data_IF_279486807229
#
_entry.id   IF_279486807229
#
_cell.length_a   1.000
_cell.length_b   1.000
_cell.length_c   1.000
_cell.angle_alpha   90.00
_cell.angle_beta   90.00
_cell.angle_gamma   90.00
#
_symmetry.space_group_name_H-M   'P 1'
#
loop_
_entity.id
_entity.type
_entity.pdbx_description
1 polymer ?
#
# COMPACT_ATOMS: atom_id res chain seq x y z
N UNK A 1 33.01 -13.93 7.28
CA UNK A 1 32.16 -12.11 7.04
C UNK A 1 31.83 -11.54 6.49
N UNK A 2 30.59 -11.52 6.13
CA UNK A 2 30.36 -11.05 4.54
C UNK A 2 30.09 -9.77 4.74
N UNK A 3 31.02 -8.88 4.15
CA UNK A 3 30.96 -7.19 3.88
C UNK A 3 30.02 -6.50 3.36
N UNK A 4 29.65 -6.85 4.08
CA UNK A 4 28.36 -5.66 3.34
C UNK A 4 28.42 -3.75 3.40
N UNK A 5 28.62 -3.39 2.53
CA UNK A 5 29.59 -2.28 2.67
C UNK A 5 27.95 -1.11 2.25
N UNK A 6 28.07 -0.33 3.22
CA UNK A 6 26.76 0.37 3.09
C UNK A 6 27.20 2.08 1.95
N UNK A 7 26.56 1.68 0.95
CA UNK A 7 26.41 2.67 -0.01
C UNK A 7 25.87 3.92 -0.13
N UNK A 8 24.91 4.33 0.46
CA UNK A 8 23.74 5.63 0.26
C UNK A 8 22.58 5.38 1.34
N UNK A 9 21.72 6.35 1.49
CA UNK A 9 20.39 6.60 1.85
C UNK A 9 19.50 7.19 0.72
N UNK A 10 18.48 6.26 1.00
CA UNK A 10 17.33 7.40 -0.13
C UNK A 10 15.84 6.70 0.89
N UNK A 11 15.51 7.93 0.52
CA UNK A 11 14.00 8.52 0.83
C UNK A 11 12.78 8.11 0.23
N UNK A 12 11.41 7.86 0.21
CA UNK A 12 10.58 8.19 -0.10
C UNK A 12 9.14 8.01 0.23
N UNK A 13 7.97 8.65 -0.34
CA UNK A 13 7.33 8.82 0.40
C UNK A 13 5.93 8.60 -0.34
N UNK A 14 4.63 7.95 0.49
CA UNK A 14 3.43 7.52 0.04
C UNK A 14 2.48 8.67 0.60
N UNK A 15 1.66 9.66 -0.27
CA UNK A 15 0.48 10.28 0.30
C UNK A 15 -0.81 9.33 0.67
N UNK A 16 -1.02 8.70 0.66
CA UNK A 16 -2.32 8.19 0.68
C UNK A 16 -3.70 8.33 0.80
N UNK A 17 -4.76 8.20 0.98
CA UNK A 17 -6.31 8.86 1.84
C UNK A 17 -6.27 8.57 2.66
N UNK A 18 -5.49 8.18 3.70
CA UNK A 18 -5.92 8.43 5.45
C UNK A 18 -4.17 8.67 5.86
N UNK A 19 -2.93 8.20 5.63
CA UNK A 19 -1.42 9.11 6.22
C UNK A 19 -0.92 9.26 4.70
N UNK A 20 0.00 10.09 4.99
CA UNK A 20 1.68 10.26 4.57
C UNK A 20 2.22 9.11 5.34
N UNK A 21 3.03 8.68 4.82
CA UNK A 21 3.93 7.53 4.73
C UNK A 21 5.50 7.96 4.23
N UNK A 22 6.59 7.91 5.41
CA UNK A 22 7.75 7.62 4.82
C UNK A 22 8.24 6.59 5.13
N UNK A 23 9.12 6.30 4.06
CA UNK A 23 10.35 5.44 4.13
C UNK A 23 11.54 6.00 3.77
N UNK A 24 12.74 5.41 4.65
CA UNK A 24 14.42 5.46 4.48
C UNK A 24 15.01 3.90 4.56
N UNK A 25 15.63 3.93 3.14
CA UNK A 25 16.28 2.82 3.41
C UNK A 25 17.65 2.87 2.96
N UNK A 26 18.58 2.31 3.65
CA UNK A 26 20.10 2.21 3.42
C UNK A 26 20.44 0.87 2.06
N UNK A 27 21.29 1.88 1.58
CA UNK A 27 21.51 0.47 0.63
C UNK A 27 22.50 0.25 0.79
N UNK A 28 22.41 -1.07 0.79
CA UNK A 28 24.06 -2.34 0.88
C UNK A 28 24.03 -2.56 -0.61
N UNK A 29 25.48 -2.87 -0.64
CA UNK A 29 25.88 -4.20 -1.67
C UNK A 29 26.48 -5.31 -1.11
N UNK A 30 25.80 -6.44 -2.21
CA UNK A 30 26.00 -7.67 -1.73
C UNK A 30 26.81 -8.08 -3.36
N UNK A 31 27.20 -9.17 -2.99
CA UNK A 31 28.27 -9.59 -4.34
C UNK A 31 28.06 -9.32 -5.37
N UNK A 32 26.38 -9.45 -5.99
CA UNK A 32 26.18 -8.76 -7.06
C UNK A 32 24.41 -8.39 -7.56
N UNK A 33 24.63 -7.64 -6.30
CA UNK A 33 22.88 -6.65 -6.57
C UNK A 33 23.08 -5.80 -5.14
N UNK A 34 22.63 -4.37 -5.59
CA UNK A 34 21.95 -3.81 -4.50
C UNK A 34 20.77 -4.12 -4.04
N UNK A 35 20.89 -4.40 -2.73
CA UNK A 35 19.40 -4.59 -1.34
C UNK A 35 19.27 -3.27 -0.99
N UNK A 36 18.00 -3.19 -0.88
CA UNK A 36 17.15 -1.76 0.01
C UNK A 36 17.28 -2.55 1.42
N UNK A 37 17.61 -1.79 2.07
CA UNK A 37 17.52 -2.39 3.90
C UNK A 37 16.40 -1.02 4.62
N UNK A 38 15.12 -1.39 4.87
CA UNK A 38 14.33 -0.94 5.47
C UNK A 38 15.00 -0.31 6.94
N UNK A 39 15.50 1.13 7.20
CA UNK A 39 15.73 2.00 8.42
C UNK A 39 15.13 2.63 9.07
N UNK A 40 14.34 3.48 8.48
CA UNK A 40 13.28 4.37 9.10
C UNK A 40 11.46 4.07 8.27
N UNK A 41 10.87 3.93 9.06
CA UNK A 41 9.58 4.31 8.96
C UNK A 41 8.44 4.91 9.70
N UNK A 42 7.97 6.12 8.92
CA UNK A 42 7.03 6.85 9.39
C UNK A 42 5.96 7.35 8.93
N UNK A 43 4.63 7.31 9.61
CA UNK A 43 3.39 7.13 9.70
C UNK A 43 2.40 8.47 9.25
N UNK A 44 2.30 9.37 9.37
CA UNK A 44 1.67 10.84 9.93
C UNK A 44 0.35 10.87 9.61
N UNK A 45 -0.87 10.31 10.40
CA UNK A 45 -2.30 10.27 9.51
C UNK A 45 -2.56 11.87 9.31
N UNK A 46 -3.04 12.03 8.31
CA UNK A 46 -3.68 13.18 7.68
C UNK A 46 -5.02 13.49 7.12
N UNK A 47 -5.59 12.33 7.05
CA UNK A 47 -6.95 11.68 6.38
C UNK A 47 -7.11 12.51 5.74
N UNK A 48 -6.23 12.29 4.20
CA UNK A 48 -6.92 13.72 3.07
C UNK A 48 -8.24 12.96 2.06
N UNK A 49 -8.61 11.71 2.43
CA UNK A 49 -10.14 10.88 2.16
C UNK A 49 -11.22 11.47 2.86
N UNK A 50 -10.80 11.64 3.96
CA UNK A 50 -12.04 12.07 4.61
C UNK A 50 -12.29 13.58 4.19
N UNK A 51 -11.35 14.81 3.79
CA UNK A 51 -11.93 15.72 3.17
C UNK A 51 -12.45 15.68 1.75
N UNK A 52 -11.59 14.80 0.45
CA UNK A 52 -12.12 14.21 -0.39
C UNK A 52 -13.25 13.72 -0.96
N UNK A 53 -13.73 12.64 -0.02
CA UNK A 53 -14.68 12.13 -0.42
C UNK A 53 -15.94 12.70 0.55
N UNK A 54 -16.26 13.16 1.17
CA UNK A 54 -17.08 13.87 1.53
C UNK A 54 -16.96 15.14 0.59
N UNK A 55 -16.27 16.26 0.66
CA UNK A 55 -16.13 17.42 0.11
C UNK A 55 -15.84 17.35 -1.35
N UNK A 56 -15.37 16.60 -2.27
CA UNK A 56 -14.82 16.63 -3.49
C UNK A 56 -13.53 17.53 -3.38
N UNK A 57 -12.84 17.75 -2.34
CA UNK A 57 -11.43 18.42 -2.40
C UNK A 57 -10.83 18.73 -0.95
N UNK A 58 -9.90 19.14 -1.13
CA UNK A 58 -8.73 18.62 -0.35
C UNK A 58 -8.93 20.50 0.56
N UNK A 59 -9.07 20.49 1.81
CA UNK A 59 -9.30 21.69 2.49
C UNK A 59 -7.96 22.09 2.65
N UNK A 60 -7.53 23.46 2.90
CA UNK A 60 -6.99 24.69 3.02
C UNK A 60 -5.95 24.26 4.10
N UNK A 61 -6.88 23.61 5.19
CA UNK A 61 -5.89 22.92 6.55
C UNK A 61 -5.53 22.07 6.57
N UNK A 62 -5.95 20.54 5.63
CA UNK A 62 -4.95 19.62 5.15
C UNK A 62 -3.95 19.53 4.55
N UNK A 63 -3.80 20.96 3.48
CA UNK A 63 -2.99 21.41 2.82
C UNK A 63 -1.74 21.53 3.62
N UNK A 64 -2.47 22.56 4.50
CA UNK A 64 -1.00 23.44 5.68
C UNK A 64 -0.57 21.99 6.50
N UNK A 65 -1.18 21.32 6.85
CA UNK A 65 -0.72 20.27 7.53
C UNK A 65 0.33 19.50 6.58
N UNK A 66 -0.12 18.83 6.05
CA UNK A 66 0.75 18.26 4.88
C UNK A 66 2.06 19.12 4.20
N UNK A 67 2.00 20.40 4.43
CA UNK A 67 3.43 21.53 4.12
C UNK A 67 3.97 20.98 5.20
N UNK A 68 3.42 21.09 6.55
CA UNK A 68 4.34 21.48 7.58
C UNK A 68 4.98 20.05 7.70
N UNK A 69 4.77 18.90 7.64
CA UNK A 69 5.07 17.64 7.93
C UNK A 69 6.42 17.47 7.11
N UNK A 70 5.77 17.80 5.17
CA UNK A 70 7.23 17.53 4.54
C UNK A 70 8.19 18.70 4.91
N UNK A 71 7.76 19.99 5.08
CA UNK A 71 9.41 20.96 5.95
C UNK A 71 9.42 20.12 6.60
N UNK A 72 9.26 19.82 8.12
CA UNK A 72 9.95 18.85 9.43
C UNK A 72 10.79 17.55 8.64
N UNK A 73 9.91 17.21 7.45
CA UNK A 73 10.94 15.55 6.85
C UNK A 73 12.06 16.14 6.15
N UNK A 74 11.49 16.90 5.26
CA UNK A 74 12.93 16.94 4.52
C UNK A 74 14.20 17.68 5.05
N UNK A 75 14.16 18.84 6.22
CA UNK A 75 15.02 19.13 7.06
C UNK A 75 15.58 18.06 7.60
N UNK A 76 15.11 16.89 8.40
CA UNK A 76 15.45 16.03 8.30
C UNK A 76 16.39 14.99 7.97
N UNK A 77 15.62 14.83 6.20
CA UNK A 77 16.62 13.97 4.94
C UNK A 77 17.97 14.87 5.22
N UNK A 78 18.06 16.21 5.11
CA UNK A 78 18.95 16.59 4.72
C UNK A 78 20.34 16.69 5.43
N UNK A 79 19.97 16.90 7.21
CA UNK A 79 20.80 16.48 7.94
C UNK A 79 21.35 15.34 8.31
N UNK A 80 20.49 14.32 8.00
CA UNK A 80 20.85 12.93 7.60
C UNK A 80 21.54 12.16 6.72
N UNK A 81 21.72 13.62 5.41
CA UNK A 81 22.56 13.14 4.02
C UNK A 81 21.71 11.55 3.62
N UNK A 82 20.75 12.28 3.51
CA UNK A 82 19.34 11.06 3.12
C UNK A 82 18.86 11.56 0.96
N UNK A 83 19.31 10.88 0.32
CA UNK A 83 18.71 11.02 -1.23
C UNK A 83 17.28 11.06 -0.88
N UNK A 84 16.24 12.00 -1.18
CA UNK A 84 14.61 11.90 -1.36
C UNK A 84 14.73 11.83 -2.87
N UNK A 85 14.14 10.34 -3.10
CA UNK A 85 13.80 9.87 -4.23
C UNK A 85 12.43 9.98 -5.58
N UNK A 86 11.78 11.22 -4.58
CA UNK A 86 10.19 11.07 -4.91
C UNK A 86 9.39 10.25 -4.12
N UNK A 87 8.15 10.72 -4.24
CA UNK A 87 7.04 9.97 -4.09
C UNK A 87 5.76 9.92 -4.75
N UNK A 88 4.59 9.14 -4.03
CA UNK A 88 3.38 9.21 -5.11
C UNK A 88 2.61 9.55 -4.01
N UNK A 89 1.58 10.12 -4.75
CA UNK A 89 0.01 9.96 -3.85
C UNK A 89 -0.95 9.25 -4.41
N UNK A 90 -2.35 9.18 -4.07
CA UNK A 90 -3.29 7.79 -4.05
C UNK A 90 -4.55 8.78 -4.48
N UNK A 91 -5.66 7.70 -4.47
CA UNK A 91 -7.24 7.71 -4.45
C UNK A 91 -7.43 8.70 -4.14
N UNK A 92 -7.27 9.42 -2.89
CA UNK A 92 -7.94 10.76 -2.76
C UNK A 92 -7.39 11.97 -3.38
N UNK A 93 -5.90 11.86 -3.81
CA UNK A 93 -5.32 12.93 -4.32
C UNK A 93 -6.02 13.14 -6.31
N UNK A 94 -5.61 11.34 -6.55
CA UNK A 94 -6.44 12.00 -7.81
C UNK A 94 -7.65 11.63 -7.89
N UNK A 95 -8.88 11.76 -7.23
CA UNK A 95 -9.90 11.75 -6.55
C UNK A 95 -10.61 13.43 -6.02
N UNK A 96 -9.55 14.06 -5.79
CA UNK A 96 -9.93 15.62 -5.43
C UNK A 96 -9.97 16.10 -6.75
N UNK A 97 -10.82 17.19 -6.77
CA UNK A 97 -11.09 18.86 -7.97
C UNK A 97 -9.89 19.18 -8.15
N UNK A 98 -9.55 19.72 -6.91
CA UNK A 98 -7.98 20.28 -5.92
C UNK A 98 -6.48 19.97 -6.40
N UNK A 99 -6.89 18.51 -6.97
CA UNK A 99 -5.60 17.21 -6.07
C UNK A 99 -4.45 17.51 -7.21
N UNK A 100 -4.41 18.17 -8.35
CA UNK A 100 -3.35 18.43 -9.20
C UNK A 100 -2.78 19.89 -9.12
N UNK A 101 -3.59 20.56 -8.60
CA UNK A 101 -2.91 22.10 -7.69
C UNK A 101 -2.47 21.83 -6.80
N UNK A 102 -2.84 21.30 -6.12
CA UNK A 102 -2.21 20.55 -4.39
C UNK A 102 -0.75 20.04 -4.95
N UNK A 103 -0.88 18.90 -5.85
CA UNK A 103 0.26 18.22 -6.31
C UNK A 103 1.71 18.94 -6.67
N UNK A 104 1.18 20.00 -7.58
CA UNK A 104 1.99 20.52 -8.41
C UNK A 104 2.59 21.72 -7.29
N UNK A 105 1.72 22.48 -6.76
CA UNK A 105 1.96 23.45 -5.26
C UNK A 105 2.90 22.56 -4.47
N UNK A 106 2.82 21.71 -4.22
CA UNK A 106 3.87 20.59 -3.46
C UNK A 106 5.03 20.44 -3.98
N UNK A 107 5.21 20.13 -5.32
CA UNK A 107 6.36 19.96 -5.96
C UNK A 107 7.32 21.03 -6.16
N UNK A 108 6.46 21.95 -6.54
CA UNK A 108 7.33 23.34 -6.45
C UNK A 108 7.79 24.27 -5.34
N UNK A 109 6.82 24.03 -4.56
CA UNK A 109 7.25 24.72 -2.59
C UNK A 109 8.79 23.95 -1.87
N UNK A 110 8.58 22.32 -2.71
CA UNK A 110 9.59 21.63 -1.28
C UNK A 110 10.41 21.09 -2.70
N UNK A 111 10.66 21.19 -3.71
CA UNK A 111 11.56 20.67 -4.68
C UNK A 111 11.92 19.15 -4.66
N UNK A 112 10.49 18.75 -4.47
CA UNK A 112 9.99 17.12 -5.57
C UNK A 112 9.56 16.65 -5.75
N UNK A 113 9.59 15.21 -6.46
CA UNK A 113 8.62 14.49 -7.32
C UNK A 113 7.84 13.58 -6.52
N UNK A 114 6.59 14.52 -6.24
CA UNK A 114 5.47 13.69 -5.81
C UNK A 114 4.97 13.23 -7.57
N UNK A 115 4.53 12.43 -7.36
CA UNK A 115 3.28 11.47 -8.72
C UNK A 115 2.22 11.56 -7.98
N UNK A 116 0.48 11.54 -8.86
CA UNK A 116 -0.35 11.23 -8.71
C UNK A 116 -0.41 9.85 -9.58
N UNK A 117 -0.41 8.64 -9.03
CA UNK A 117 -1.03 7.48 -9.55
C UNK A 117 -2.06 7.14 -10.01
N UNK A 118 -2.09 6.71 -10.86
CA UNK A 118 -3.65 5.80 -11.84
C UNK A 118 -3.93 4.97 -10.67
N UNK A 119 -4.99 4.08 -10.52
CA UNK A 119 -5.52 3.33 -9.80
C UNK A 119 -4.85 1.54 -10.69
N UNK A 120 -4.64 1.59 -12.28
CA UNK A 120 -3.79 0.54 -13.02
C UNK A 120 -2.38 0.86 -12.34
N UNK A 121 -1.63 1.85 -12.25
CA UNK A 121 -0.48 2.22 -12.00
C UNK A 121 0.20 1.69 -10.47
N UNK A 122 -1.09 2.16 -9.75
CA UNK A 122 -0.82 1.32 -8.25
C UNK A 122 -1.37 0.06 -8.56
N UNK A 123 -2.23 -0.87 -9.21
CA UNK A 123 -2.21 -2.67 -9.32
C UNK A 123 -1.03 -2.91 -9.99
N UNK A 124 0.00 -2.26 -10.99
CA UNK A 124 0.92 -2.82 -11.63
C UNK A 124 2.05 -2.83 -10.67
N UNK A 125 2.12 -2.06 -9.80
CA UNK A 125 3.18 -1.87 -8.73
C UNK A 125 3.53 -3.29 -7.57
N UNK A 126 2.27 -3.53 -7.76
CA UNK A 126 1.79 -5.06 -6.62
C UNK A 126 3.28 -6.04 -7.76
N UNK A 127 2.92 -6.22 -8.98
CA UNK A 127 4.20 -6.58 -9.45
C UNK A 127 4.94 -6.98 -9.06
N UNK A 128 5.30 -6.04 -8.32
CA UNK A 128 7.04 -6.50 -7.59
C UNK A 128 6.92 -7.52 -6.62
N UNK A 129 5.61 -7.42 -6.19
CA UNK A 129 5.65 -8.63 -4.80
C UNK A 129 6.03 -10.09 -5.13
N UNK A 130 5.21 -10.51 -7.16
CA UNK A 130 5.31 -11.53 -7.44
C UNK A 130 6.51 -12.39 -7.04
N UNK A 131 7.46 -11.77 -7.38
CA UNK A 131 8.83 -11.92 -7.62
C UNK A 131 9.14 -12.67 -6.40
N UNK A 132 8.95 -11.98 -5.10
CA UNK A 132 9.05 -12.49 -3.81
C UNK A 132 8.34 -14.22 -3.50
N UNK A 133 6.96 -14.53 -4.54
CA UNK A 133 6.65 -15.52 -4.32
C UNK A 133 6.96 -16.79 -5.42
N UNK A 134 6.87 -17.68 -5.03
CA UNK A 134 7.29 -19.27 -5.80
C UNK A 134 6.11 -18.84 -7.17
N UNK A 135 6.50 -19.39 -8.46
CA UNK A 135 5.56 -19.43 -9.78
C UNK A 135 5.06 -20.48 -9.96
N UNK A 136 4.91 -21.14 -9.11
CA UNK A 136 4.39 -22.81 -8.85
C UNK A 136 3.01 -22.95 -8.75
N UNK A 137 2.07 -21.45 -8.27
CA UNK A 137 0.74 -21.04 -7.41
C UNK A 137 0.13 -20.12 -8.48
N UNK A 138 -1.22 -19.76 -8.32
CA UNK A 138 -2.02 -18.79 -8.73
C UNK A 138 -2.02 -17.81 -7.17
N UNK A 139 -1.60 -16.96 -7.22
CA UNK A 139 -1.69 -15.47 -5.98
C UNK A 139 -2.21 -14.40 -6.50
N UNK A 140 -3.18 -14.42 -5.07
CA UNK A 140 -3.97 -12.98 -5.58
C UNK A 140 -3.14 -11.86 -4.61
N UNK A 141 -2.96 -11.12 -4.85
CA UNK A 141 -2.21 -9.87 -4.45
C UNK A 141 -3.22 -8.39 -4.17
N UNK A 142 -3.54 -8.45 -3.16
CA UNK A 142 -4.36 -7.16 -2.53
C UNK A 142 -3.88 -5.87 -1.90
N UNK A 143 -4.10 -4.72 -1.97
CA UNK A 143 -3.85 -3.81 -1.09
C UNK A 143 -5.29 -3.60 -1.02
N UNK A 144 -5.44 -3.39 0.21
CA UNK A 144 -6.92 -2.23 0.27
C UNK A 144 -6.62 -1.24 1.10
N UNK A 145 -6.34 0.31 0.81
CA UNK A 145 -6.08 1.32 0.52
C UNK A 145 -7.24 1.73 1.68
N UNK A 146 -7.16 3.02 1.36
CA UNK A 146 -7.89 4.20 2.12
C UNK A 146 -9.43 4.53 1.90
N UNK A 147 -8.98 4.39 -0.04
CA UNK A 147 -10.08 5.19 -0.75
C UNK A 147 -10.25 4.22 -1.86
N UNK A 148 -9.41 3.04 -2.34
CA UNK A 148 -9.36 2.39 -3.20
C UNK A 148 -8.93 1.01 -2.92
N UNK A 149 -9.20 0.05 -3.51
CA UNK A 149 -8.09 -1.40 -3.42
C UNK A 149 -7.50 -1.61 -4.43
N UNK A 150 -6.68 -2.41 -4.62
CA UNK A 150 -5.67 -2.52 -5.87
C UNK A 150 -5.64 -4.26 -6.08
N UNK A 151 -5.71 -4.65 -6.90
CA UNK A 151 -5.59 -6.30 -7.34
C UNK A 151 -4.43 -6.41 -8.11
N UNK A 152 -3.66 -7.75 -8.13
CA UNK A 152 -2.97 -8.15 -8.92
C UNK A 152 -2.93 -9.72 -8.89
N UNK A 153 -3.07 -10.23 -9.93
CA UNK A 153 -3.54 -11.67 -10.32
C UNK A 153 -2.38 -12.14 -11.00
N UNK A 154 -1.22 -13.22 -10.66
CA UNK A 154 -0.47 -13.90 -11.12
C UNK A 154 -0.90 -15.34 -10.99
N UNK A 155 -0.44 -16.22 -12.48
CA UNK A 155 -0.15 -17.36 -12.29
C UNK A 155 0.98 -17.69 -13.84
N UNK A 156 1.04 -18.46 -13.94
CA UNK A 156 1.81 -19.21 -15.12
C UNK A 156 1.68 -18.77 -16.87
N UNK A 157 0.07 -18.43 -16.68
CA UNK A 157 -0.41 -18.37 -17.76
C UNK A 157 -0.80 -16.78 -18.06
N UNK A 158 -1.42 -15.88 -16.90
CA UNK A 158 -2.11 -15.15 -17.01
C UNK A 158 -2.05 -14.13 -15.93
N UNK A 159 -1.30 -12.95 -16.11
CA UNK A 159 -0.98 -11.56 -15.62
C UNK A 159 -1.75 -10.93 -15.67
N UNK A 160 -2.83 -10.10 -14.48
CA UNK A 160 -3.55 -8.70 -14.29
C UNK A 160 -3.54 -8.15 -13.21
N UNK A 161 -4.09 -7.08 -13.56
CA UNK A 161 -4.04 -6.15 -12.08
C UNK A 161 -5.55 -5.27 -12.37
N UNK A 162 -6.30 -4.46 -11.56
CA UNK A 162 -6.94 -3.54 -11.46
C UNK A 162 -7.18 -2.97 -10.21
N UNK A 163 -8.10 -1.96 -10.27
CA UNK A 163 -8.03 -1.06 -9.49
C UNK A 163 -9.43 -0.59 -8.61
N UNK A 164 -10.04 -0.51 -8.03
CA UNK A 164 -11.68 -0.35 -7.63
C UNK A 164 -11.69 0.82 -6.56
N UNK A 165 -12.34 1.38 -6.67
CA UNK A 165 -12.87 2.68 -6.01
C UNK A 165 -13.61 2.00 -4.60
N UNK A 166 -13.46 1.13 -3.47
CA UNK A 166 -13.48 0.67 -2.65
C UNK A 166 -12.59 0.57 -1.70
N UNK A 167 -12.73 1.11 -0.85
CA UNK A 167 -11.37 1.52 0.33
C UNK A 167 -12.20 1.70 2.12
N UNK A 168 -11.25 1.90 2.92
CA UNK A 168 -11.12 1.84 3.89
C UNK A 168 -12.01 2.83 4.80
N UNK A 169 -11.53 3.74 4.47
CA UNK A 169 -12.16 5.17 4.87
C UNK A 169 -13.49 5.37 3.67
N UNK A 170 -13.26 5.31 1.87
CA UNK A 170 -14.48 5.39 1.65
C UNK A 170 -16.29 4.53 2.47
N UNK A 171 -15.84 3.69 2.84
CA UNK A 171 -16.58 2.60 3.14
C UNK A 171 -16.84 3.24 4.84
N UNK A 172 -15.98 3.33 5.65
CA UNK A 172 -16.28 4.15 6.98
C UNK A 172 -16.97 5.55 6.80
N UNK A 173 -16.94 6.48 5.69
CA UNK A 173 -18.02 7.36 5.33
C UNK A 173 -19.28 7.08 4.24
N UNK A 174 -19.32 6.16 4.67
CA UNK A 174 -20.67 5.53 3.44
C UNK A 174 -20.40 6.40 2.33
N UNK A 175 -19.37 6.08 1.24
CA UNK A 175 -19.30 6.61 0.11
C UNK A 175 -19.10 5.74 -0.92
N UNK A 176 -18.95 4.33 -0.99
CA UNK A 176 -18.77 3.20 -1.72
C UNK A 176 -20.09 2.96 -2.19
N UNK A 177 -19.54 2.54 -3.28
CA UNK A 177 -21.04 2.40 -4.77
C UNK A 177 -21.64 1.10 -4.42
N UNK A 178 -22.65 0.59 -4.33
CA UNK A 178 -23.20 -0.61 -5.35
C UNK A 178 -22.77 -1.12 -6.25
N UNK A 179 -22.85 -0.27 -7.36
CA UNK A 179 -21.77 -0.74 -8.81
C UNK A 179 -20.49 -1.14 -8.42
N UNK A 180 -19.35 -0.48 -7.62
CA UNK A 180 -18.09 -0.74 -7.34
C UNK A 180 -18.32 -2.05 -6.78
N UNK A 181 -19.07 -2.32 -6.14
CA UNK A 181 -19.25 -3.35 -5.57
C UNK A 181 -19.72 -4.63 -6.13
N UNK A 182 -20.38 -4.70 -7.08
CA UNK A 182 -20.71 -5.35 -7.71
C UNK A 182 -19.61 -5.96 -8.84
N UNK A 183 -19.00 -4.80 -9.68
CA UNK A 183 -17.49 -4.67 -10.13
C UNK A 183 -16.58 -5.31 -9.94
N UNK A 184 -16.45 -5.14 -8.47
CA UNK A 184 -15.40 -5.90 -7.79
C UNK A 184 -15.73 -7.41 -7.50
N UNK A 185 -16.28 -7.96 -7.26
CA UNK A 185 -17.60 -9.44 -7.32
C UNK A 185 -17.10 -9.76 -8.56
N UNK A 186 -17.66 -9.05 -9.64
CA UNK A 186 -18.07 -9.87 -11.06
C UNK A 186 -16.32 -10.17 -11.40
N UNK A 187 -15.64 -9.07 -11.22
CA UNK A 187 -13.94 -9.58 -11.72
C UNK A 187 -13.47 -10.67 -11.11
N UNK A 188 -14.03 -10.55 -9.42
CA UNK A 188 -13.25 -11.68 -8.53
C UNK A 188 -13.73 -13.21 -9.07
N UNK A 189 -15.05 -13.09 -9.22
CA UNK A 189 -15.99 -14.36 -9.92
C UNK A 189 -14.98 -14.64 -11.54
N UNK A 190 -14.81 -14.19 -11.72
CA UNK A 190 -13.84 -14.34 -13.17
C UNK A 190 -12.95 -15.23 -13.10
N UNK A 191 -12.27 -15.66 -11.66
CA UNK A 191 -11.05 -16.63 -11.62
C UNK A 191 -11.88 -17.79 -11.31
N UNK A 192 -10.58 -19.13 -11.53
CA UNK A 192 -10.86 -19.81 -11.43
C UNK A 192 -10.45 -20.27 -9.67
N UNK A 193 -11.53 -20.46 -9.01
CA UNK A 193 -11.46 -20.21 -7.34
C UNK A 193 -11.02 -21.67 -7.16
N UNK A 194 -10.47 -22.30 -7.87
CA UNK A 194 -10.00 -23.56 -7.23
C UNK A 194 -8.54 -23.22 -7.30
N UNK A 195 -7.90 -22.41 -8.11
CA UNK A 195 -6.63 -22.20 -8.26
C UNK A 195 -5.54 -21.07 -7.35
N UNK A 196 -6.91 -20.53 -6.84
CA UNK A 196 -6.00 -19.80 -5.42
C UNK A 196 -6.05 -19.96 -4.45
N UNK A 197 -4.98 -20.24 -3.97
CA UNK A 197 -4.81 -20.73 -2.52
C UNK A 197 -4.44 -20.18 -1.54
N UNK A 198 -3.87 -18.84 -2.25
CA UNK A 198 -3.34 -17.51 -1.41
C UNK A 198 -3.90 -16.18 -1.65
N UNK A 199 -4.00 -15.72 -0.77
CA UNK A 199 -4.51 -14.27 -0.73
C UNK A 199 -3.56 -13.28 -0.22
N UNK A 200 -2.57 -12.65 -0.83
CA UNK A 200 -1.29 -11.85 -0.27
C UNK A 200 -1.54 -10.26 0.16
N UNK A 201 -2.43 -10.24 1.34
CA UNK A 201 -2.75 -8.52 1.82
C UNK A 201 -1.19 -7.98 1.87
N UNK A 202 -1.59 -6.68 1.06
CA UNK A 202 -0.47 -5.35 1.21
C UNK A 202 -0.76 -4.33 2.20
N UNK A 203 0.19 -3.77 2.68
CA UNK A 203 -0.06 -2.70 3.30
C UNK A 203 -0.76 -2.88 4.56
N UNK A 204 -0.77 -1.94 5.62
CA UNK A 204 -0.90 -1.33 6.87
C UNK A 204 -2.34 -2.28 7.60
N UNK A 205 -3.48 -2.15 6.78
CA UNK A 205 -4.70 -2.55 7.09
C UNK A 205 -4.64 -4.17 7.32
N UNK A 206 -4.02 -5.00 6.53
CA UNK A 206 -3.88 -6.70 6.25
C UNK A 206 -3.12 -6.70 7.62
N UNK A 207 -2.04 -6.12 7.62
CA UNK A 207 -0.97 -6.27 8.69
C UNK A 207 -1.61 -5.95 10.29
N UNK A 208 -2.42 -5.29 10.36
CA UNK A 208 -2.95 -5.16 11.59
C UNK A 208 -4.01 -6.13 11.79
N UNK A 209 -4.43 -6.40 10.79
CA UNK A 209 -5.93 -7.88 11.06
C UNK A 209 -5.47 -8.73 11.61
N UNK A 210 -4.05 -9.15 10.95
CA UNK A 210 -3.14 -10.88 11.35
C UNK A 210 -2.71 -10.07 12.46
N UNK A 211 -2.29 -8.93 12.71
CA UNK A 211 -1.38 -8.76 14.39
C UNK A 211 -2.69 -9.08 15.00
N UNK A 212 -3.98 -8.66 15.06
CA UNK A 212 -4.71 -8.54 16.10
C UNK A 212 -5.49 -10.38 15.83
N UNK A 213 -5.55 -11.02 15.28
CA UNK A 213 -5.94 -12.06 14.77
C UNK A 213 -4.91 -13.24 16.07
N UNK A 214 -3.33 -13.37 15.45
CA UNK A 214 -2.45 -14.33 15.53
C UNK A 214 -1.82 -13.63 16.29
N UNK A 215 -1.70 -12.65 17.02
CA UNK A 215 -0.89 -11.42 17.92
C UNK A 215 1.11 -12.11 17.28
N UNK A 216 1.03 -12.45 16.41
CA UNK A 216 2.15 -12.60 15.68
C UNK A 216 2.31 -12.19 13.96
N UNK A 217 3.34 -12.05 13.87
CA UNK A 217 3.28 -11.21 12.23
C UNK A 217 3.09 -12.12 11.14
N UNK A 218 3.66 -13.43 11.03
CA UNK A 218 4.03 -14.30 10.19
C UNK A 218 2.49 -15.35 9.78
N UNK A 219 1.87 -15.80 10.45
CA UNK A 219 0.76 -16.54 10.13
C UNK A 219 -0.12 -16.29 9.13
N UNK A 220 -0.55 -17.39 8.40
CA UNK A 220 -1.64 -17.08 7.23
C UNK A 220 -2.65 -17.53 8.22
N UNK A 221 -4.20 -16.86 7.78
CA UNK A 221 -5.34 -17.19 8.59
C UNK A 221 -6.00 -17.39 7.55
N UNK A 222 -7.37 -18.27 8.40
CA UNK A 222 -8.47 -18.38 7.66
C UNK A 222 -9.67 -17.36 7.29
N UNK A 223 -10.66 -17.59 6.71
CA UNK A 223 -12.02 -16.77 6.61
C UNK A 223 -12.71 -16.59 8.09
N UNK A 224 -12.42 -18.44 8.53
CA UNK A 224 -13.01 -17.66 9.84
C UNK A 224 -12.58 -17.61 10.89
N UNK A 225 -10.96 -17.37 10.71
CA UNK A 225 -10.71 -16.45 11.88
C UNK A 225 -10.70 -15.19 11.06
N UNK A 226 -10.86 -14.67 10.20
CA UNK A 226 -11.15 -13.21 9.75
C UNK A 226 -12.67 -12.40 10.52
N UNK A 227 -13.75 -13.69 9.85
CA UNK A 227 -14.97 -13.79 10.55
C UNK A 227 -14.70 -13.70 11.72
N UNK A 228 -14.59 -14.42 12.91
CA UNK A 228 -14.53 -13.96 14.08
C UNK A 228 -13.80 -12.82 14.51
N UNK A 229 -12.70 -12.56 14.08
CA UNK A 229 -12.22 -11.27 14.30
C UNK A 229 -12.88 -9.86 14.34
N UNK A 230 -13.20 -9.90 12.89
CA UNK A 230 -14.40 -9.02 12.51
C UNK A 230 -15.78 -8.79 13.60
N UNK A 231 -16.03 -9.64 13.72
CA UNK A 231 -17.32 -9.64 14.91
C UNK A 231 -16.87 -9.34 16.20
N UNK A 232 -15.94 -9.86 16.77
CA UNK A 232 -15.08 -9.07 17.79
C UNK A 232 -14.81 -7.77 17.89
N UNK A 233 -14.27 -7.16 16.50
CA UNK A 233 -14.11 -5.90 16.73
C UNK A 233 -15.11 -4.47 16.40
N UNK A 234 -16.26 -5.12 15.54
CA UNK A 234 -17.61 -5.08 15.80
C UNK A 234 -18.38 -4.52 17.09
N UNK A 235 -18.01 -5.19 18.29
CA UNK A 235 -18.41 -4.99 19.79
C UNK A 235 -17.24 -4.21 20.49
N UNK A 236 -16.10 -3.36 20.08
CA UNK A 236 -15.50 -2.88 20.73
C UNK A 236 -15.81 -1.00 20.12
N UNK A 237 -15.56 -0.39 21.33
CA UNK A 237 -15.30 0.82 21.21
C UNK A 237 -13.85 1.36 20.28
N UNK A 238 -14.13 2.58 19.54
CA UNK A 238 -12.39 3.13 18.98
C UNK A 238 -11.44 3.10 20.06
N UNK A 239 -12.30 3.32 20.94
CA UNK A 239 -11.22 3.73 22.28
C UNK A 239 -10.37 2.72 22.74
N UNK A 240 -11.28 1.01 22.71
CA UNK A 240 -10.95 -0.33 23.18
C UNK A 240 -10.10 -0.61 22.10
N UNK A 241 -10.33 -0.59 20.72
CA UNK A 241 -9.24 -0.93 19.84
C UNK A 241 -8.02 0.05 19.89
N UNK A 242 -8.29 1.07 20.38
CA UNK A 242 -6.81 1.80 20.73
C UNK A 242 -5.91 1.31 21.84
N UNK A 243 -7.04 0.86 22.66
CA UNK A 243 -5.87 0.73 24.22
C UNK A 243 -6.10 -1.03 24.41
N UNK A 244 -6.48 -1.54 23.84
CA UNK A 244 -6.33 -3.14 23.81
C UNK A 244 -5.81 -3.70 22.91
N UNK A 245 -5.81 -3.16 21.24
CA UNK A 245 -5.62 -4.02 20.75
C UNK A 245 -4.27 -2.99 19.74
N UNK A 246 -3.42 -1.76 20.61
CA UNK A 246 -2.61 -0.83 20.45
C UNK A 246 -2.75 0.02 18.82
N UNK A 247 -4.01 -0.28 17.90
CA UNK A 247 -4.12 0.87 16.74
C UNK A 247 -4.29 2.00 17.04
N UNK A 248 -3.37 3.01 16.17
CA UNK A 248 -3.55 4.25 16.07
C UNK A 248 -5.30 4.68 15.82
N UNK A 249 -5.41 6.01 16.53
CA UNK A 249 -7.01 6.69 16.27
C UNK A 249 -7.12 6.48 15.00
N UNK A 250 -6.59 6.79 13.70
CA UNK A 250 -7.28 6.61 12.90
C UNK A 250 -7.22 5.64 11.84
N UNK A 251 -6.57 4.42 12.32
CA UNK A 251 -7.08 3.03 12.26
C UNK A 251 -7.92 2.34 12.73
N UNK A 252 -8.23 2.66 14.03
CA UNK A 252 -9.40 1.73 14.80
C UNK A 252 -10.40 2.48 14.35
N UNK A 253 -10.79 3.71 13.57
CA UNK A 253 -11.93 3.79 12.88
C UNK A 253 -12.61 3.12 11.92
N UNK A 254 -11.38 2.50 10.92
CA UNK A 254 -11.84 2.00 9.93
C UNK A 254 -11.42 0.63 9.22
N UNK A 255 -10.25 0.13 10.12
CA UNK A 255 -10.09 -1.03 10.76
C UNK A 255 -10.90 -2.51 10.14
N UNK A 256 -12.23 -1.88 10.59
CA UNK A 256 -14.21 -3.18 10.16
C UNK A 256 -14.09 -2.91 8.94
N UNK A 257 -13.93 -1.50 7.85
CA UNK A 257 -14.14 -1.19 6.69
C UNK A 257 -13.18 -2.06 5.70
N UNK A 258 -12.06 -1.59 6.13
CA UNK A 258 -10.80 -2.36 5.83
C UNK A 258 -11.31 -4.44 5.57
N UNK A 259 -11.42 -4.67 6.82
CA UNK A 259 -11.93 -6.16 7.30
C UNK A 259 -12.82 -6.68 6.24
N UNK A 260 -14.02 -5.73 5.93
CA UNK A 260 -15.43 -6.29 4.95
C UNK A 260 -14.72 -6.55 4.03
N UNK A 261 -13.62 -5.83 3.81
CA UNK A 261 -13.50 -6.02 2.26
C UNK A 261 -12.46 -7.40 1.77
N UNK A 262 -11.45 -7.78 2.59
CA UNK A 262 -11.11 -9.11 3.11
C UNK A 262 -12.04 -10.22 3.15
N UNK A 263 -13.12 -9.63 3.83
CA UNK A 263 -13.96 -11.07 4.12
C UNK A 263 -14.54 -11.38 2.61
N UNK A 264 -15.09 -9.85 2.02
CA UNK A 264 -15.75 -10.19 0.87
C UNK A 264 -14.90 -10.68 -0.03
N UNK A 265 -13.72 -10.99 -0.11
CA UNK A 265 -12.53 -11.86 -1.31
C UNK A 265 -12.75 -12.91 -0.30
N UNK A 266 -12.48 -13.31 0.81
CA UNK A 266 -12.40 -14.58 1.13
C UNK A 266 -13.57 -15.54 1.10
N UNK A 267 -14.85 -14.87 1.44
CA UNK A 267 -16.32 -15.95 0.98
C UNK A 267 -16.08 -16.16 -0.36
N UNK A 268 -15.51 -15.46 -1.83
CA UNK A 268 -15.08 -16.30 -3.04
C UNK A 268 -14.40 -16.97 -3.23
N UNK A 269 -13.19 -16.79 -2.24
CA UNK A 269 -12.03 -17.83 -2.27
C UNK A 269 -12.13 -18.34 -0.78
N UNK A 270 -13.13 -19.24 -0.23
CA UNK A 270 -13.68 -19.76 0.85
C UNK A 270 -11.83 -20.50 1.50
N UNK A 271 -11.28 -21.12 0.45
CA UNK A 271 -10.00 -22.10 0.82
C UNK A 271 -9.27 -21.82 0.63
N UNK A 272 -8.92 -20.04 0.42
CA UNK A 272 -7.64 -19.84 0.08
C UNK A 272 -7.20 -19.07 2.03
N UNK A 273 -6.03 -19.03 1.81
CA UNK A 273 -5.91 -18.81 3.08
C UNK A 273 -5.09 -17.29 3.54
N UNK A 274 -5.15 -16.14 3.83
CA UNK A 274 -4.39 -14.93 3.86
C UNK A 274 -3.67 -14.38 4.73
N UNK A 275 -2.46 -13.79 3.82
CA UNK A 275 -1.44 -13.91 4.24
C UNK A 275 -0.93 -11.86 4.18
N UNK A 276 -0.14 -11.49 5.39
CA UNK A 276 0.23 -10.03 4.78
C UNK A 276 1.38 -10.00 4.47
N UNK A 277 1.60 -9.32 3.47
CA UNK A 277 3.34 -8.86 2.37
C UNK A 277 3.58 -7.78 3.62
N UNK A 278 5.44 -8.46 3.91
CA UNK A 278 6.17 -7.52 4.37
C UNK A 278 6.33 -6.45 3.51
N UNK A 279 5.95 -6.25 2.47
CA UNK A 279 6.46 -5.14 1.25
C UNK A 279 4.94 -4.09 1.16
N UNK A 280 5.02 -3.37 0.78
CA UNK A 280 4.46 -2.23 0.27
C UNK A 280 4.44 -1.28 -1.16
N UNK A 281 4.02 -0.30 -1.51
CA UNK A 281 3.83 -0.14 -2.63
C UNK A 281 5.37 1.05 -2.83
N UNK A 282 5.51 1.58 -1.64
CA UNK A 282 6.98 2.15 -1.93
C UNK A 282 8.29 1.21 -1.89
N UNK A 283 8.04 -0.10 -1.58
CA UNK A 283 9.21 -0.81 -1.87
C UNK A 283 9.67 -0.73 -3.32
N UNK A 284 8.88 -0.89 -4.34
CA UNK A 284 8.35 -1.08 -5.65
C UNK A 284 9.02 0.26 -6.44
N UNK A 285 8.83 1.59 -5.89
CA UNK A 285 9.64 2.83 -6.18
C UNK A 285 10.86 2.87 -5.88
N UNK A 286 11.30 2.31 -4.36
CA UNK A 286 12.96 2.14 -4.28
C UNK A 286 13.32 0.91 -5.35
N UNK A 287 13.06 0.15 -5.45
CA UNK A 287 13.73 -1.15 -6.85
C UNK A 287 13.78 -0.17 -8.26
N UNK A 288 12.38 0.34 -8.53
CA UNK A 288 12.51 0.80 -9.78
C UNK A 288 14.00 2.19 -9.80
N UNK A 289 13.82 2.95 -8.45
CA UNK A 289 15.00 3.64 -8.81
C UNK A 289 16.10 2.85 -8.90
N UNK A 290 16.48 1.96 -8.04
CA UNK A 290 17.75 1.15 -7.87
C UNK A 290 18.00 0.94 -9.72
N UNK A 291 16.96 -0.03 -10.10
CA UNK A 291 16.95 -0.24 -11.29
C UNK A 291 17.55 0.42 -11.92
N UNK A 292 17.00 1.69 -12.60
CA UNK A 292 16.93 2.94 -13.50
C UNK A 292 18.61 3.36 -13.60
N UNK A 293 18.54 3.70 -11.93
CA UNK A 293 20.10 4.51 -12.01
C UNK A 293 21.17 3.49 -11.62
N UNK A 294 20.96 2.41 -11.16
CA UNK A 294 22.17 1.53 -11.08
C UNK A 294 22.21 0.48 -11.44
N UNK A 295 21.60 0.02 -12.99
CA UNK A 295 21.55 -0.79 -13.63
C UNK A 295 22.54 -1.73 -14.25
N UNK A 296 23.95 -1.33 -13.96
CA UNK A 296 24.94 -2.58 -14.26
C UNK A 296 25.24 -3.03 -12.76
N UNK A 297 24.69 -2.97 -12.04
CA UNK A 297 24.78 -3.61 -10.82
C UNK A 297 23.95 -4.34 -10.29
N UNK A 298 22.31 -4.82 -11.27
CA UNK A 298 21.39 -5.93 -11.19
C UNK A 298 21.16 -6.27 -12.03
N UNK A 299 21.56 -7.23 -12.37
CA UNK A 299 21.34 -8.32 -13.57
C UNK A 299 20.21 -8.79 -13.20
N UNK A 300 19.42 -9.04 -12.08
CA UNK A 300 18.13 -9.99 -11.84
C UNK A 300 16.99 -9.18 -12.05
N UNK A 301 16.72 -7.94 -12.58
CA UNK A 301 15.27 -7.25 -13.05
C UNK A 301 15.39 -7.02 -14.12
N UNK A 302 16.19 -6.75 -14.68
CA UNK A 302 16.30 -6.31 -16.46
C UNK A 302 14.63 -6.85 -17.17
N UNK A 303 14.32 -8.03 -17.20
CA UNK A 303 13.15 -8.37 -18.25
C UNK A 303 12.24 -8.03 -18.25
N UNK A 304 11.64 -7.85 -16.59
CA UNK A 304 10.08 -7.58 -16.64
C UNK A 304 9.61 -6.40 -16.96
N UNK A 305 10.46 -5.20 -17.56
CA UNK A 305 9.62 -3.83 -17.80
C UNK A 305 9.58 -3.90 -18.77
N UNK A 306 11.01 -4.90 -19.94
CA UNK A 306 10.52 -4.49 -21.40
C UNK A 306 9.10 -4.53 -21.91
N UNK A 307 8.61 -5.58 -21.31
CA UNK A 307 7.53 -6.37 -21.77
C UNK A 307 6.09 -5.67 -21.87
N UNK A 308 6.01 -4.33 -20.72
CA UNK A 308 5.44 -3.77 -20.55
C UNK A 308 5.35 -2.19 -21.11
N UNK A 309 6.37 -2.03 -22.16
CA UNK A 309 6.47 -0.62 -22.96
C UNK A 309 6.10 -0.67 -24.48
N UNK A 310 5.40 -2.31 -25.20
CA UNK A 310 4.97 -2.39 -26.01
C UNK A 310 3.22 -2.50 -26.20
#
# INVERSE_FOLDING_TARGET
MNNKKNLFRVGCLDLGSNALKYKQYRIIKNEASLKPELETYKRIPIRLGTDVFNKGKIKKKTIKKIENQLSALLKQLESKNVKFIGGFATSAMRTAGNGKEVCDFLNQSFDINLKILSGEEEADLLLFLTKKYPEDGSHLFVDVGGGSTEFFYSSNKIKTSKSFNLGAVRIYLDKDRLSEWNEFENYLNSFDKSSIRKIIGVGGNIRSLISIITRDKGHDISLIDLDKCLNNLLKLSNEEKITKLSLSKDRADIIESAGKIFLRIMNIFPNASLHSASWSISDALVDRYLNENYAGLSSEFKETFSSFNK
#
